data_IF_133481570656
#
_entry.id   IF_133481570656
#
_cell.length_a   1.000
_cell.length_b   1.000
_cell.length_c   1.000
_cell.angle_alpha   90.00
_cell.angle_beta   90.00
_cell.angle_gamma   90.00
#
_symmetry.space_group_name_H-M   'P 1'
#
loop_
_entity.id
_entity.type
_entity.pdbx_description
1 polymer ?
#
# COMPACT_ATOMS: atom_id res chain seq x y z
N UNK A 1 76.07 10.79 58.17
CA UNK A 1 74.79 11.12 57.27
C UNK A 1 74.93 10.56 56.33
N UNK A 2 75.22 9.43 55.61
CA UNK A 2 75.79 8.57 54.20
C UNK A 2 74.23 7.32 54.37
N UNK A 3 73.81 6.86 55.54
CA UNK A 3 72.67 5.86 55.89
C UNK A 3 71.48 6.65 55.18
N UNK A 4 70.95 7.00 55.36
CA UNK A 4 69.27 7.83 55.32
C UNK A 4 69.13 8.30 53.92
N UNK A 5 70.43 8.24 53.04
CA UNK A 5 70.34 8.76 51.62
C UNK A 5 70.34 7.63 50.58
N UNK A 6 70.85 6.15 50.77
CA UNK A 6 70.88 4.86 50.32
C UNK A 6 69.36 4.59 50.80
N UNK A 7 69.07 4.12 51.42
CA UNK A 7 67.26 4.24 52.37
C UNK A 7 66.23 4.41 51.62
N UNK A 8 66.84 5.91 51.28
CA UNK A 8 65.57 6.79 50.37
C UNK A 8 65.80 6.19 48.80
N UNK A 9 67.00 5.97 48.70
CA UNK A 9 67.30 5.56 47.10
C UNK A 9 66.63 4.44 46.79
N UNK A 10 66.99 3.29 47.70
CA UNK A 10 66.25 1.93 47.64
C UNK A 10 65.11 2.12 47.43
N UNK A 11 64.22 3.09 48.63
CA UNK A 11 63.00 3.22 48.28
C UNK A 11 62.53 3.58 47.26
N UNK A 12 63.12 5.09 46.65
CA UNK A 12 62.06 5.62 45.40
C UNK A 12 62.70 4.22 44.50
N UNK A 13 63.50 4.06 44.28
CA UNK A 13 63.60 2.40 43.12
C UNK A 13 62.73 1.46 42.67
N UNK A 14 62.25 0.99 43.95
CA UNK A 14 61.32 0.08 44.65
C UNK A 14 59.83 0.50 44.22
N UNK A 15 59.82 2.24 44.53
CA UNK A 15 58.05 2.65 44.27
C UNK A 15 58.49 2.89 42.78
N UNK A 16 59.66 3.12 41.59
CA UNK A 16 59.11 2.64 40.27
C UNK A 16 59.42 1.59 39.42
N UNK A 17 59.61 0.70 40.26
CA UNK A 17 59.82 -0.69 40.11
C UNK A 17 58.03 -0.89 40.25
N UNK A 18 57.50 -0.51 41.33
CA UNK A 18 56.05 -0.99 41.35
C UNK A 18 55.10 -0.31 40.56
N UNK A 19 55.62 1.34 40.48
CA UNK A 19 54.61 2.07 39.74
C UNK A 19 54.82 1.51 37.96
N UNK A 20 55.92 0.99 37.39
CA UNK A 20 56.13 0.42 36.19
C UNK A 20 55.23 -0.97 36.14
N UNK A 21 55.32 -1.72 36.98
CA UNK A 21 54.38 -3.28 36.97
C UNK A 21 53.05 -2.73 36.96
N UNK A 22 52.32 -2.40 37.96
CA UNK A 22 51.15 -1.18 37.84
C UNK A 22 50.49 -0.83 36.65
N UNK A 23 51.40 -0.19 35.89
CA UNK A 23 51.10 0.55 34.64
C UNK A 23 51.20 -0.28 33.73
N UNK A 24 51.95 -1.70 33.50
CA UNK A 24 52.04 -2.44 32.92
C UNK A 24 50.93 -3.42 32.76
N UNK A 25 49.83 -3.70 33.95
CA UNK A 25 48.82 -4.33 34.36
C UNK A 25 47.66 -3.84 33.95
N UNK A 26 47.49 -2.21 33.94
CA UNK A 26 46.34 -1.64 33.24
C UNK A 26 46.73 -1.35 32.10
N UNK A 27 47.87 -1.34 31.09
CA UNK A 27 47.93 -1.59 29.61
C UNK A 27 47.52 -3.00 29.39
N UNK A 28 47.69 -3.57 29.98
CA UNK A 28 47.64 -5.69 29.83
C UNK A 28 45.97 -5.44 29.88
N UNK A 29 45.19 -5.12 31.04
CA UNK A 29 43.65 -5.05 31.43
C UNK A 29 42.70 -4.46 30.51
N UNK A 30 43.57 -2.80 29.32
CA UNK A 30 42.60 -2.37 28.65
C UNK A 30 43.43 -2.90 27.13
N UNK A 31 44.13 -3.49 27.05
CA UNK A 31 44.57 -4.43 25.55
C UNK A 31 43.07 -5.76 25.47
N UNK A 32 43.18 -6.64 26.69
CA UNK A 32 42.60 -7.60 26.80
C UNK A 32 41.00 -7.20 26.70
N UNK A 33 40.48 -6.28 27.21
CA UNK A 33 39.23 -5.39 26.88
C UNK A 33 39.25 -4.81 25.37
N UNK A 34 39.89 -4.81 24.72
CA UNK A 34 39.85 -4.41 23.30
C UNK A 34 39.81 -5.11 22.35
N UNK A 35 40.20 -6.49 23.03
CA UNK A 35 40.07 -7.86 22.12
C UNK A 35 39.27 -8.87 22.05
N UNK A 36 38.47 -8.64 23.46
CA UNK A 36 37.00 -9.10 24.12
C UNK A 36 36.07 -8.17 22.82
N UNK A 37 36.18 -6.72 22.86
CA UNK A 37 35.32 -5.99 22.29
C UNK A 37 35.46 -6.23 20.70
N UNK A 38 36.53 -6.60 20.17
CA UNK A 38 36.09 -6.90 18.60
C UNK A 38 36.22 -8.09 18.28
N UNK A 39 36.22 -8.81 19.67
CA UNK A 39 35.36 -10.50 19.56
C UNK A 39 34.10 -10.80 19.78
N UNK A 40 33.48 -9.53 20.36
CA UNK A 40 31.53 -9.49 20.59
C UNK A 40 31.60 -8.61 19.14
N UNK A 41 32.36 -7.81 18.77
CA UNK A 41 31.40 -7.02 17.34
C UNK A 41 31.52 -8.27 16.16
N UNK A 42 32.45 -9.01 16.64
CA UNK A 42 32.73 -10.11 15.30
C UNK A 42 31.68 -11.20 15.29
N UNK A 43 31.12 -11.24 16.44
CA UNK A 43 30.27 -12.39 16.89
C UNK A 43 28.88 -11.92 16.73
N UNK A 44 28.90 -10.48 16.90
CA UNK A 44 27.38 -9.93 16.38
C UNK A 44 27.19 -10.09 15.12
N UNK A 45 28.43 -9.49 14.45
CA UNK A 45 28.27 -9.43 12.69
C UNK A 45 27.99 -11.18 12.10
N UNK A 46 28.75 -11.72 12.62
CA UNK A 46 28.46 -13.40 12.30
C UNK A 46 26.96 -13.51 12.62
N UNK A 47 26.18 -13.34 13.63
CA UNK A 47 24.82 -13.53 14.24
C UNK A 47 23.71 -12.71 12.83
N UNK A 48 23.97 -11.62 12.76
CA UNK A 48 23.38 -10.85 12.09
C UNK A 48 23.51 -11.43 10.28
N UNK A 49 24.90 -11.96 10.05
CA UNK A 49 24.76 -12.81 8.67
C UNK A 49 24.09 -14.18 8.92
N UNK A 50 23.95 -14.95 9.86
CA UNK A 50 23.22 -16.25 9.99
C UNK A 50 22.01 -15.53 10.11
N UNK A 51 21.24 -14.84 11.08
CA UNK A 51 20.05 -14.16 10.73
C UNK A 51 19.76 -13.60 8.89
N UNK A 52 20.08 -13.14 8.67
CA UNK A 52 20.49 -12.88 7.44
C UNK A 52 19.99 -13.98 6.24
N UNK A 53 20.27 -15.22 6.77
CA UNK A 53 20.43 -16.21 6.01
C UNK A 53 19.01 -17.37 6.69
N UNK A 54 18.27 -16.60 7.15
CA UNK A 54 16.96 -17.08 7.37
C UNK A 54 15.76 -17.11 6.38
N UNK A 55 15.20 -18.55 6.14
CA UNK A 55 14.83 -18.34 5.20
C UNK A 55 13.33 -17.43 5.72
N UNK A 56 13.14 -16.83 4.38
CA UNK A 56 11.91 -16.12 4.95
C UNK A 56 10.52 -16.69 5.10
N UNK A 57 9.92 -15.90 6.13
CA UNK A 57 8.82 -17.05 6.57
C UNK A 57 7.70 -16.31 5.64
N UNK A 58 7.33 -17.18 4.74
CA UNK A 58 6.25 -16.93 4.20
C UNK A 58 4.63 -16.56 4.20
N UNK A 59 4.46 -16.60 5.45
CA UNK A 59 3.44 -16.21 6.16
C UNK A 59 3.62 -14.62 6.29
N UNK A 60 4.51 -13.47 6.65
CA UNK A 60 4.66 -12.60 6.38
C UNK A 60 4.40 -11.69 4.89
N UNK A 61 3.77 -12.43 4.29
CA UNK A 61 4.04 -11.93 2.74
C UNK A 61 2.62 -12.60 2.09
N UNK A 62 1.50 -12.76 2.86
CA UNK A 62 0.50 -13.35 2.71
C UNK A 62 -0.72 -12.11 3.09
N UNK A 63 -1.92 -12.06 1.61
CA UNK A 63 -2.58 -10.92 1.71
C UNK A 63 -3.87 -12.07 2.50
N UNK A 64 -4.07 -10.88 3.42
CA UNK A 64 -5.43 -11.38 4.36
C UNK A 64 -6.66 -11.59 4.02
N UNK A 65 -7.12 -10.99 2.73
CA UNK A 65 -8.57 -11.55 1.73
C UNK A 65 -7.93 -12.65 1.18
N UNK A 66 -7.63 -12.83 0.09
CA UNK A 66 -6.95 -14.07 -0.74
C UNK A 66 -6.09 -15.15 0.11
N UNK A 67 -5.81 -15.19 1.22
CA UNK A 67 -4.87 -15.97 1.81
C UNK A 67 -3.72 -17.00 1.26
N UNK A 68 -3.30 -15.92 0.21
CA UNK A 68 -2.36 -15.97 -0.89
C UNK A 68 -1.24 -14.79 -0.63
N UNK A 69 0.19 -15.30 -1.32
CA UNK A 69 1.48 -14.30 -1.25
C UNK A 69 1.15 -13.35 -1.97
N UNK A 70 0.98 -12.14 -1.97
CA UNK A 70 0.79 -11.18 -2.07
C UNK A 70 1.48 -10.75 -3.71
N UNK A 71 0.55 -10.38 -4.22
CA UNK A 71 0.17 -9.80 -6.08
C UNK A 71 -0.09 -8.48 -5.86
N UNK A 72 1.06 -7.36 -5.94
CA UNK A 72 1.04 -6.04 -6.18
C UNK A 72 0.58 -4.97 -5.05
N UNK A 73 1.24 -5.20 -4.05
CA UNK A 73 1.16 -4.57 -2.67
C UNK A 73 0.89 -3.47 -2.55
N UNK A 74 -0.51 -3.18 -1.58
CA UNK A 74 -0.96 -2.08 -1.88
C UNK A 74 -1.43 -1.27 -0.37
N UNK A 75 -0.96 -0.72 -0.15
CA UNK A 75 -1.14 -0.55 1.10
C UNK A 75 -2.21 0.76 1.44
N UNK A 76 -3.18 0.75 2.37
CA UNK A 76 -4.04 1.58 2.99
C UNK A 76 -3.71 2.79 3.85
N UNK A 77 -4.36 4.12 3.54
CA UNK A 77 -3.63 4.99 4.90
C UNK A 77 -3.92 4.71 6.39
N UNK A 78 -4.23 3.69 6.62
CA UNK A 78 -4.22 2.72 7.96
C UNK A 78 -3.06 2.21 8.21
N UNK A 79 -2.09 1.63 7.07
CA UNK A 79 -1.33 0.54 7.17
C UNK A 79 -1.44 -0.32 6.81
N UNK A 80 -2.32 -0.96 6.85
CA UNK A 80 -2.79 -2.59 6.15
C UNK A 80 -2.41 -2.67 4.70
N UNK A 81 -1.87 -3.99 4.36
CA UNK A 81 -1.51 -4.02 2.95
C UNK A 81 -2.34 -5.37 2.56
N UNK A 82 -2.63 -5.48 1.37
CA UNK A 82 -3.47 -6.47 0.29
C UNK A 82 -3.18 -6.59 -0.77
N UNK A 83 -3.36 -7.25 -1.83
CA UNK A 83 -3.19 -7.69 -2.70
C UNK A 83 -3.65 -6.33 -3.90
N UNK A 84 -3.51 -5.47 -5.05
CA UNK A 84 -4.20 -4.85 -5.74
C UNK A 84 -5.67 -4.90 -5.88
N UNK A 85 -5.64 -6.48 -6.66
CA UNK A 85 -7.48 -6.43 -6.90
C UNK A 85 -8.06 -7.10 -5.93
N UNK A 86 -7.62 -7.40 -4.53
CA UNK A 86 -8.34 -7.69 -3.02
C UNK A 86 -8.90 -6.65 -2.87
N UNK A 87 -7.71 -5.83 -2.41
CA UNK A 87 -8.10 -4.53 -1.74
C UNK A 87 -9.27 -3.11 -2.94
N UNK A 88 -8.67 -3.23 -4.01
CA UNK A 88 -10.14 -2.94 -4.73
C UNK A 88 -10.94 -3.55 -4.88
N UNK A 89 -11.36 -4.61 -4.97
CA UNK A 89 -12.83 -4.78 -4.77
C UNK A 89 -13.24 -5.01 -3.69
N UNK A 90 -12.91 -5.00 -2.47
CA UNK A 90 -13.33 -4.75 -1.37
C UNK A 90 -13.93 -3.31 -1.43
N UNK A 91 -13.30 -2.34 -1.33
CA UNK A 91 -13.78 -0.75 -1.44
C UNK A 91 -14.22 -0.56 -2.50
N UNK A 92 -14.72 -1.43 -3.34
CA UNK A 92 -16.34 -1.57 -4.36
C UNK A 92 -17.24 -1.66 -3.43
N UNK A 93 -17.33 -2.42 -2.73
CA UNK A 93 -18.26 -3.05 -1.39
C UNK A 93 -18.69 -2.16 -0.94
N UNK A 94 -17.60 -1.62 -0.03
CA UNK A 94 -17.35 -0.69 1.37
C UNK A 94 -16.51 -0.25 1.71
N UNK A 95 -16.05 1.20 1.30
CA UNK A 95 -14.99 2.14 1.37
C UNK A 95 -14.13 1.90 2.89
N UNK A 96 -14.17 1.17 3.39
CA UNK A 96 -13.50 0.75 4.93
C UNK A 96 -12.30 -0.58 4.66
N UNK A 97 -11.09 -0.29 5.71
CA UNK A 97 -10.04 -1.23 5.65
C UNK A 97 -11.04 -2.84 5.73
N UNK A 98 -10.12 -3.52 5.24
CA UNK A 98 -11.12 -5.08 5.77
C UNK A 98 -10.56 -5.81 7.29
N UNK A 99 -9.33 -5.08 7.19
CA UNK A 99 -9.06 -5.33 8.70
C UNK A 99 -9.30 -4.87 10.15
N UNK A 100 -9.10 -3.56 10.12
CA UNK A 100 -9.20 -2.53 11.02
C UNK A 100 -10.68 -1.65 10.48
N UNK A 101 -11.15 -1.32 9.99
CA UNK A 101 -12.62 -0.77 9.27
C UNK A 101 -12.63 0.28 9.39
N UNK A 102 -11.51 1.15 9.17
CA UNK A 102 -11.04 2.30 9.06
C UNK A 102 -11.18 2.76 7.56
N UNK A 103 -12.21 3.61 7.56
CA UNK A 103 -12.57 4.69 6.44
C UNK A 103 -11.37 4.95 5.46
N UNK A 104 -11.69 4.94 4.42
CA UNK A 104 -10.42 5.00 3.10
C UNK A 104 -11.01 6.26 3.06
N UNK A 105 -10.62 7.38 2.43
CA UNK A 105 -11.00 8.69 1.94
C UNK A 105 -10.83 8.52 0.54
N UNK A 106 -9.35 7.94 -0.01
CA UNK A 106 -9.45 7.72 -1.44
C UNK A 106 -9.03 6.51 -1.83
N UNK A 107 -9.47 6.22 -3.09
CA UNK A 107 -8.98 5.11 -3.94
C UNK A 107 -7.80 5.21 -4.62
N UNK A 108 -6.77 6.20 -3.75
CA UNK A 108 -5.49 6.32 -4.50
C UNK A 108 -4.71 5.48 -4.08
N UNK A 109 -4.09 4.10 -4.82
CA UNK A 109 -3.03 3.21 -4.27
C UNK A 109 -1.78 3.67 -4.14
N UNK A 110 -1.04 3.34 -3.48
CA UNK A 110 0.64 3.62 -3.50
C UNK A 110 1.13 2.33 -3.39
N UNK A 111 1.20 2.11 -5.14
CA UNK A 111 2.39 0.95 -4.77
C UNK A 111 3.69 1.40 -5.30
N UNK A 112 4.75 0.28 -4.49
CA UNK A 112 6.01 0.26 -4.46
C UNK A 112 6.50 -1.16 -4.97
N UNK A 113 7.08 -1.07 -6.00
CA UNK A 113 8.10 -1.53 -6.83
C UNK A 113 9.38 -2.32 -6.21
N UNK A 114 9.60 -1.79 -5.28
CA UNK A 114 11.40 -2.34 -4.63
C UNK A 114 10.09 -3.41 -3.79
N UNK A 115 9.05 -3.09 -3.12
CA UNK A 115 8.34 -4.35 -2.01
C UNK A 115 8.03 -5.65 -2.79
N UNK A 116 7.71 -5.09 -4.35
CA UNK A 116 6.63 -6.53 -5.30
C UNK A 116 8.45 -7.19 -5.87
N UNK A 117 9.27 -6.42 -6.22
CA UNK A 117 10.36 -6.97 -7.05
C UNK A 117 11.08 -7.93 -5.46
N UNK A 118 11.28 -7.73 -4.78
CA UNK A 118 11.31 -8.63 -3.30
C UNK A 118 10.50 -9.54 -3.04
N UNK A 119 9.60 -9.43 -3.13
CA UNK A 119 8.23 -10.49 -2.90
C UNK A 119 8.99 -11.88 -3.82
N UNK A 120 9.07 -10.94 -5.40
CA UNK A 120 9.29 -11.90 -6.43
C UNK A 120 10.78 -12.78 -6.14
N UNK A 121 11.68 -12.39 -6.02
CA UNK A 121 13.03 -12.50 -5.64
C UNK A 121 12.77 -14.06 -4.50
N UNK A 122 12.30 -13.15 -3.30
CA UNK A 122 11.55 -14.64 -2.67
C UNK A 122 10.91 -15.56 -2.90
N UNK A 123 10.15 -15.16 -3.13
CA UNK A 123 9.54 -16.72 -3.77
C UNK A 123 10.18 -17.36 -4.67
N UNK A 124 11.02 -16.78 -6.00
CA UNK A 124 12.09 -17.59 -6.07
C UNK A 124 12.96 -18.48 -6.21
N UNK A 125 13.60 -17.65 -4.83
CA UNK A 125 14.63 -18.32 -4.36
C UNK A 125 14.17 -19.55 -3.18
N UNK A 126 13.58 -19.18 -2.66
CA UNK A 126 12.78 -19.78 -1.19
C UNK A 126 11.43 -20.61 -1.74
N UNK A 127 10.52 -20.73 -2.35
CA UNK A 127 9.49 -21.33 -2.66
C UNK A 127 9.52 -22.42 -3.22
N UNK A 128 8.61 -23.61 -3.27
CA UNK A 128 8.61 -24.93 -3.75
C UNK A 128 7.96 -24.99 -5.10
N UNK A 129 8.25 -25.66 -5.85
CA UNK A 129 7.52 -25.34 -7.37
C UNK A 129 6.01 -25.12 -7.68
N UNK A 130 4.96 -25.70 -6.07
CA UNK A 130 4.03 -25.69 -6.23
C UNK A 130 3.31 -24.05 -5.99
N UNK A 131 4.29 -23.53 -4.80
CA UNK A 131 4.06 -21.97 -4.67
C UNK A 131 4.85 -21.27 -5.91
N UNK A 132 5.54 -21.21 -6.66
CA UNK A 132 6.23 -20.65 -7.53
C UNK A 132 5.55 -20.66 -8.89
N UNK A 133 4.84 -21.55 -8.89
CA UNK A 133 3.35 -22.06 -10.04
C UNK A 133 2.23 -21.36 -10.11
N UNK A 134 1.86 -20.96 -8.16
CA UNK A 134 0.78 -20.25 -8.00
C UNK A 134 0.71 -18.88 -8.33
N UNK A 135 2.37 -18.88 -7.65
CA UNK A 135 2.08 -16.88 -7.68
C UNK A 135 2.27 -16.54 -9.18
N UNK A 136 2.76 -17.57 -10.04
CA UNK A 136 2.86 -17.37 -11.30
C UNK A 136 1.76 -16.64 -11.91
N UNK A 137 0.48 -17.82 -12.00
CA UNK A 137 -0.59 -18.02 -11.90
C UNK A 137 -1.44 -16.75 -11.80
N UNK A 138 -0.84 -16.31 -10.07
CA UNK A 138 -1.65 -15.18 -10.13
C UNK A 138 -1.15 -14.02 -11.06
N UNK A 139 -0.26 -13.96 -11.20
CA UNK A 139 0.41 -12.53 -11.47
C UNK A 139 -0.23 -12.72 -13.08
N UNK A 140 -0.39 -13.84 -14.15
CA UNK A 140 -1.44 -13.71 -14.56
C UNK A 140 -2.60 -13.05 -14.83
N UNK A 141 -3.46 -13.49 -13.79
CA UNK A 141 -4.88 -13.47 -13.35
C UNK A 141 -4.51 -11.54 -13.23
N UNK A 142 -3.72 -11.16 -12.57
CA UNK A 142 -4.01 -9.63 -12.10
C UNK A 142 -3.63 -8.88 -13.51
N UNK A 143 -2.53 -9.64 -14.33
CA UNK A 143 -2.48 -8.76 -16.13
C UNK A 143 -3.62 -8.62 -16.54
N UNK A 144 -4.27 -9.66 -17.01
CA UNK A 144 -6.01 -9.93 -17.61
C UNK A 144 -6.68 -9.37 -16.60
N UNK A 145 -6.66 -9.11 -15.15
CA UNK A 145 -7.85 -7.99 -14.57
C UNK A 145 -7.36 -6.66 -14.95
N UNK A 146 -6.02 -6.02 -14.75
CA UNK A 146 -5.67 -5.15 -15.76
C UNK A 146 -6.00 -4.49 -16.92
N UNK A 147 -5.78 -5.46 -17.92
CA UNK A 147 -6.62 -5.53 -19.16
C UNK A 147 -7.46 -5.03 -19.13
N UNK A 148 -8.35 -6.31 -18.49
CA UNK A 148 -10.21 -6.11 -18.79
C UNK A 148 -10.53 -4.95 -18.45
N UNK A 149 -9.98 -3.78 -17.37
CA UNK A 149 -10.45 -2.45 -17.22
C UNK A 149 -10.24 -1.73 -17.70
N UNK A 150 -9.38 -1.34 -19.05
CA UNK A 150 -8.49 -0.85 -20.05
C UNK A 150 -9.75 -0.42 -21.04
N UNK A 151 -10.33 0.83 -21.44
CA UNK A 151 -10.94 1.44 -22.12
C UNK A 151 -10.11 2.02 -23.59
N UNK A 152 -9.91 0.61 -24.96
CA UNK A 152 -9.42 1.58 -26.01
C UNK A 152 -10.11 1.52 -26.70
N UNK A 153 -9.75 2.99 -27.88
CA UNK A 153 -10.58 3.13 -28.84
C UNK A 153 -12.25 3.99 -28.43
N UNK A 154 -11.81 4.86 -27.22
CA UNK A 154 -12.87 5.73 -27.00
C UNK A 154 -13.52 6.49 -27.80
N UNK A 155 -14.80 6.70 -28.29
CA UNK A 155 -15.61 7.50 -29.37
C UNK A 155 -16.76 7.78 -29.18
N UNK A 156 -16.78 9.11 -29.62
CA UNK A 156 -18.00 10.10 -29.03
C UNK A 156 -19.35 9.17 -29.41
N UNK A 157 -20.11 9.67 -28.25
CA UNK A 157 -21.67 8.77 -27.79
C UNK A 157 -21.41 7.42 -27.14
N UNK A 158 -20.04 6.78 -27.36
CA UNK A 158 -20.24 5.07 -26.58
C UNK A 158 -19.96 5.74 -24.84
N UNK A 159 -21.01 4.32 -24.56
CA UNK A 159 -21.25 4.46 -23.43
C UNK A 159 -19.80 3.75 -22.67
N UNK A 160 -19.65 3.86 -21.37
CA UNK A 160 -18.56 3.37 -20.77
C UNK A 160 -19.37 3.48 -19.13
N UNK A 161 -18.39 2.61 -18.10
CA UNK A 161 -18.74 2.90 -16.63
C UNK A 161 -18.05 3.80 -16.48
N UNK A 162 -18.73 5.08 -15.16
CA UNK A 162 -17.95 5.99 -14.67
C UNK A 162 -17.73 6.01 -13.38
N UNK A 163 -16.76 6.15 -12.65
CA UNK A 163 -16.84 5.96 -10.42
C UNK A 163 -16.95 7.35 -10.67
N UNK A 164 -18.15 7.90 -10.03
CA UNK A 164 -18.21 9.61 -9.46
C UNK A 164 -17.43 9.55 -8.17
N UNK A 165 -17.34 11.18 -7.32
CA UNK A 165 -17.02 11.72 -6.62
C UNK A 165 -17.41 10.99 -4.96
N UNK A 166 -18.63 10.23 -5.04
CA UNK A 166 -18.83 9.61 -3.85
C UNK A 166 -18.58 7.83 -4.18
N UNK A 167 -17.82 7.34 -5.10
CA UNK A 167 -17.22 6.15 -5.44
C UNK A 167 -18.11 5.32 -5.97
N UNK A 168 -19.03 5.52 -6.45
CA UNK A 168 -20.23 5.06 -7.07
C UNK A 168 -20.44 4.81 -8.20
N UNK A 169 -20.23 3.84 -9.00
CA UNK A 169 -20.24 3.33 -10.57
C UNK A 169 -21.70 3.69 -11.21
N UNK A 170 -21.44 4.62 -12.37
CA UNK A 170 -23.04 4.59 -13.31
C UNK A 170 -22.33 4.86 -14.85
N UNK A 171 -23.75 4.39 -15.55
CA UNK A 171 -23.05 4.45 -16.74
C UNK A 171 -23.30 6.32 -17.62
N UNK A 172 -22.16 6.22 -17.87
CA UNK A 172 -22.14 7.32 -18.95
C UNK A 172 -21.76 7.64 -20.47
N UNK A 173 -22.31 8.61 -20.69
CA UNK A 173 -22.27 8.65 -22.35
C UNK A 173 -20.61 9.73 -22.86
N UNK A 174 -19.97 9.64 -23.33
CA UNK A 174 -19.10 10.65 -24.11
C UNK A 174 -19.46 11.40 -25.06
N UNK A 175 -19.29 13.18 -24.72
CA UNK A 175 -19.64 13.39 -25.43
C UNK A 175 -18.84 14.18 -26.21
N UNK A 176 -17.69 14.67 -25.75
CA UNK A 176 -16.47 14.84 -25.92
C UNK A 176 -15.29 14.26 -26.03
N UNK A 177 -14.09 14.40 -26.74
CA UNK A 177 -12.97 13.71 -26.65
C UNK A 177 -11.80 14.71 -26.60
N UNK A 178 -10.98 14.74 -25.47
CA UNK A 178 -9.53 16.12 -25.83
C UNK A 178 -8.50 15.40 -26.02
N UNK A 179 -7.30 15.92 -25.72
CA UNK A 179 -6.01 15.42 -26.08
C UNK A 179 -5.79 14.55 -24.41
N UNK A 180 -6.38 14.72 -23.65
CA UNK A 180 -5.79 14.42 -22.02
C UNK A 180 -7.38 13.77 -21.35
N UNK A 181 -8.38 14.12 -21.84
CA UNK A 181 -9.16 13.70 -20.92
C UNK A 181 -10.70 13.71 -21.73
N UNK A 182 -12.02 12.89 -21.06
CA UNK A 182 -13.08 13.50 -22.12
C UNK A 182 -14.37 14.22 -21.17
N UNK A 183 -15.49 14.29 -21.87
CA UNK A 183 -16.30 15.13 -21.19
C UNK A 183 -17.68 14.05 -21.55
N UNK A 184 -17.82 14.06 -20.00
CA UNK A 184 -18.69 12.44 -20.16
C UNK A 184 -20.42 13.50 -20.02
N UNK A 185 -21.21 12.66 -19.59
CA UNK A 185 -22.69 13.37 -19.36
C UNK A 185 -23.08 11.57 -18.27
N UNK A 186 -23.61 11.90 -17.09
CA UNK A 186 -24.32 10.62 -16.29
C UNK A 186 -25.15 10.57 -17.58
N UNK A 187 -25.66 9.01 -17.52
CA UNK A 187 -27.09 8.61 -18.02
C UNK A 187 -27.90 8.53 -16.77
N UNK A 188 -29.30 9.44 -17.53
CA UNK A 188 -30.51 9.54 -16.58
C UNK A 188 -30.19 10.58 -14.82
N UNK A 189 -28.98 11.20 -15.57
CA UNK A 189 -28.71 13.03 -14.56
C UNK A 189 -28.81 14.09 -15.07
N UNK A 190 -28.94 15.44 -14.71
CA UNK A 190 -29.09 16.31 -14.83
C UNK A 190 -27.43 17.02 -15.52
N UNK A 191 -27.09 18.40 -16.40
CA UNK A 191 -26.41 18.15 -16.99
C UNK A 191 -24.95 18.98 -16.16
N UNK A 192 -25.73 19.39 -14.91
CA UNK A 192 -24.75 19.84 -13.90
C UNK A 192 -24.16 19.10 -13.38
N UNK A 193 -24.22 17.50 -13.46
CA UNK A 193 -23.24 17.04 -13.04
C UNK A 193 -22.16 16.17 -14.19
N UNK A 194 -22.44 16.95 -15.62
CA UNK A 194 -21.29 16.72 -16.36
C UNK A 194 -20.34 16.96 -16.07
N UNK A 195 -19.19 16.11 -15.96
CA UNK A 195 -17.83 16.33 -15.87
C UNK A 195 -16.43 16.27 -16.91
N UNK A 196 -15.15 16.72 -17.02
CA UNK A 196 -14.26 16.09 -17.27
C UNK A 196 -13.43 15.19 -16.72
N UNK A 197 -13.31 14.05 -17.35
CA UNK A 197 -12.43 12.61 -17.11
C UNK A 197 -10.89 12.92 -17.75
N UNK A 198 -9.68 12.98 -17.02
CA UNK A 198 -8.71 12.38 -17.71
C UNK A 198 -8.50 11.30 -17.93
N UNK A 199 -8.23 10.78 -18.95
CA UNK A 199 -7.77 9.52 -19.68
C UNK A 199 -7.24 8.85 -19.31
N UNK A 200 -5.62 8.83 -18.35
CA UNK A 200 -5.48 7.90 -17.56
C UNK A 200 -6.20 7.80 -16.13
N UNK A 201 -7.42 8.16 -15.89
CA UNK A 201 -8.28 8.32 -14.36
C UNK A 201 -8.56 6.82 -14.44
N UNK A 202 -8.46 6.16 -12.96
CA UNK A 202 -8.60 4.70 -13.05
C UNK A 202 -10.87 4.68 -12.91
N UNK A 203 -10.81 5.90 -12.64
CA UNK A 203 -12.61 6.03 -12.99
C UNK A 203 -13.19 5.33 -14.44
N UNK A 204 -12.68 5.30 -15.15
CA UNK A 204 -13.39 4.92 -16.28
C UNK A 204 -12.88 3.14 -16.61
N UNK A 205 -13.81 2.89 -17.06
CA UNK A 205 -14.27 1.12 -17.48
C UNK A 205 -14.68 0.74 -18.97
N UNK A 206 -14.70 -0.54 -18.55
CA UNK A 206 -15.92 -0.95 -19.99
C UNK A 206 -17.47 -0.96 -19.43
N UNK A 207 -17.94 -0.55 -20.44
CA UNK A 207 -20.11 -0.65 -20.05
C UNK A 207 -20.14 -2.01 -19.70
N UNK A 208 -20.91 -1.83 -18.03
CA UNK A 208 -20.95 -2.99 -17.77
C UNK A 208 -20.28 -3.85 -16.74
N UNK A 209 -18.75 -3.46 -16.82
CA UNK A 209 -17.53 -4.37 -15.58
C UNK A 209 -18.02 -4.20 -14.21
N UNK A 210 -18.60 -2.85 -14.33
CA UNK A 210 -19.14 -2.67 -12.79
C UNK A 210 -20.53 -2.03 -12.47
N UNK A 211 -21.64 -1.20 -13.60
CA UNK A 211 -22.56 -1.02 -13.35
C UNK A 211 -23.39 -2.48 -13.48
N UNK A 212 -23.12 -3.51 -14.03
CA UNK A 212 -23.71 -4.47 -13.82
C UNK A 212 -23.87 -5.76 -12.86
N UNK A 213 -22.64 -5.15 -11.63
CA UNK A 213 -22.41 -5.66 -10.61
C UNK A 213 -23.52 -5.43 -9.44
N UNK A 214 -24.44 -6.82 -8.60
CA UNK A 214 -25.47 -6.29 -7.66
C UNK A 214 -24.78 -6.03 -6.47
N UNK A 215 -23.04 -6.28 -5.79
CA UNK A 215 -22.75 -6.36 -4.81
C UNK A 215 -21.75 -5.30 -4.38
N UNK A 216 -22.21 -4.49 -5.39
CA UNK A 216 -21.40 -3.01 -5.27
C UNK A 216 -22.52 -1.58 -5.46
N UNK A 217 -22.42 -0.43 -4.47
CA UNK A 217 -23.43 0.23 -4.60
C UNK A 217 -24.08 0.94 -5.65
N UNK A 218 -25.20 0.98 -5.57
CA UNK A 218 -25.92 1.50 -6.60
C UNK A 218 -26.83 2.74 -6.44
N UNK A 219 -26.60 4.04 -6.95
CA UNK A 219 -27.69 5.23 -6.94
C UNK A 219 -29.00 4.34 -7.13
N UNK A 220 -30.30 4.52 -6.32
CA UNK A 220 -31.48 3.70 -6.03
C UNK A 220 -32.19 5.31 -6.90
N UNK A 221 -33.22 5.06 -7.98
CA UNK A 221 -33.59 5.41 -8.94
C UNK A 221 -35.17 6.53 -7.95
N UNK A 222 -35.37 5.92 -7.03
CA UNK A 222 -36.91 6.49 -5.75
C UNK A 222 -36.21 6.89 -5.04
N UNK A 223 -35.00 7.51 -4.96
CA UNK A 223 -34.53 8.23 -4.07
C UNK A 223 -34.08 9.80 -4.78
N UNK A 224 -34.29 9.70 -6.03
CA UNK A 224 -33.76 10.98 -6.97
C UNK A 224 -35.17 11.31 -7.01
N UNK A 225 -36.40 10.19 -7.37
CA UNK A 225 -37.86 11.42 -7.50
C UNK A 225 -38.34 11.71 -5.89
N UNK A 226 -37.83 11.16 -4.81
CA UNK A 226 -37.64 11.98 -3.73
C UNK A 226 -36.92 13.28 -3.34
N UNK A 227 -35.86 13.37 -4.00
CA UNK A 227 -34.70 14.54 -3.81
C UNK A 227 -35.27 15.79 -4.68
N UNK A 228 -35.68 15.28 -6.11
CA UNK A 228 -36.43 16.23 -6.88
C UNK A 228 -37.77 16.76 -6.67
N UNK A 229 -38.62 15.99 -6.19
CA UNK A 229 -39.99 16.25 -5.78
C UNK A 229 -39.77 17.00 -4.67
N UNK A 230 -38.57 16.85 -3.66
CA UNK A 230 -38.12 17.67 -2.46
C UNK A 230 -37.64 19.04 -3.02
N UNK A 231 -36.54 19.36 -3.57
CA UNK A 231 -36.34 20.17 -4.29
C UNK A 231 -37.31 21.50 -5.00
N UNK A 232 -38.45 20.46 -6.16
CA UNK A 232 -39.72 21.13 -6.43
C UNK A 232 -40.51 21.89 -5.50
N UNK A 233 -40.37 21.25 -4.32
CA UNK A 233 -41.53 21.70 -3.13
C UNK A 233 -40.61 22.78 -2.42
N UNK A 234 -39.59 22.49 -2.24
CA UNK A 234 -38.32 23.77 -2.23
C UNK A 234 -38.66 25.24 -2.89
N UNK A 235 -38.84 25.10 -3.92
CA UNK A 235 -38.80 26.01 -4.99
C UNK A 235 -40.02 26.42 -5.30
N UNK A 236 -41.13 25.80 -5.17
CA UNK A 236 -42.26 26.13 -6.01
C UNK A 236 -43.72 26.12 -4.68
N UNK A 237 -43.26 25.39 -3.62
CA UNK A 237 -44.30 25.09 -2.52
C UNK A 237 -45.27 24.23 -2.76
N UNK A 238 -45.35 23.59 -3.54
CA UNK A 238 -46.18 22.07 -4.20
C UNK A 238 -45.95 20.88 -4.55
N UNK A 239 -46.88 19.84 -5.01
CA UNK A 239 -45.94 18.57 -5.12
C UNK A 239 -46.14 18.78 -7.01
N UNK A 240 -45.00 18.28 -7.49
CA UNK A 240 -45.24 18.58 -9.15
C UNK A 240 -46.23 17.44 -9.66
N UNK A 241 -46.82 18.26 -10.61
CA UNK A 241 -48.26 17.29 -11.40
C UNK A 241 -47.74 16.11 -12.19
N UNK A 242 -47.88 14.88 -12.65
CA UNK A 242 -47.64 13.54 -13.09
C UNK A 242 -47.16 14.02 -14.57
N UNK A 243 -47.21 15.31 -15.17
CA UNK A 243 -46.52 15.48 -16.60
C UNK A 243 -45.02 15.90 -16.12
N UNK A 244 -44.29 17.01 -15.01
CA UNK A 244 -43.30 17.41 -14.89
C UNK A 244 -42.17 16.56 -13.82
N UNK A 245 -42.61 15.01 -14.17
CA UNK A 245 -41.70 13.91 -13.58
C UNK A 245 -40.96 13.12 -14.53
N UNK A 246 -42.30 13.41 -16.24
CA UNK A 246 -41.42 12.82 -17.15
C UNK A 246 -40.41 13.34 -18.38
N UNK A 247 -39.73 14.60 -18.01
CA UNK A 247 -38.77 15.25 -19.02
C UNK A 247 -37.61 15.00 -18.11
#
# INVERSE_FOLDING_TARGET
MICAAEEHIEQVVNLQLINKEKLKDKFLKKMRNRDNIDQTYSERRKKIKQEQQSRPKFEDLICPICLEIFQKVTTTQCGHAFCEMCIFDSLMRKAECPVCRVKIKTHSFQYCESFDNRINDLVHQYGDKTQIEHFKNRQLEMEQWNKSKQVDNLAIDQQVDIMDQSFIWCVATIKQIGKKEIFIHYDGWGKEYDEFIPLQSNRIAPLGLYTKREDIPKYQPEQRQFADIIEYINQYGELPTQNVLQN
#
